data_IF_291450636814
#
_entry.id   IF_291450636814
#
_cell.length_a   1.000
_cell.length_b   1.000
_cell.length_c   1.000
_cell.angle_alpha   90.00
_cell.angle_beta   90.00
_cell.angle_gamma   90.00
#
_symmetry.space_group_name_H-M   'P 1'
#
loop_
_entity.id
_entity.type
_entity.pdbx_description
1 polymer ?
#
# COMPACT_ATOMS: atom_id res chain seq x y z
N UNK A 1 -13.60 -5.39 -28.37
CA UNK A 1 -12.40 -6.24 -27.42
C UNK A 1 -10.92 -5.15 -27.80
N UNK A 2 -10.28 -4.99 -26.65
CA UNK A 2 -9.56 -3.73 -26.54
C UNK A 2 -8.48 -4.91 -26.10
N UNK A 3 -7.02 -5.13 -26.46
CA UNK A 3 -5.82 -5.72 -25.61
C UNK A 3 -5.39 -5.14 -24.41
N UNK A 4 -5.40 -5.75 -23.18
CA UNK A 4 -4.21 -5.07 -21.93
C UNK A 4 -3.27 -5.90 -22.10
N UNK A 5 -1.85 -5.62 -21.34
CA UNK A 5 -1.17 -6.40 -20.35
C UNK A 5 -1.14 -5.61 -19.31
N UNK A 6 -1.18 -6.33 -18.01
CA UNK A 6 -0.64 -5.95 -16.73
C UNK A 6 0.76 -6.64 -16.58
N UNK A 7 1.49 -5.96 -15.34
CA UNK A 7 2.69 -6.51 -14.50
C UNK A 7 2.51 -6.47 -13.32
N UNK A 8 3.22 -7.37 -12.89
CA UNK A 8 3.58 -6.90 -11.53
C UNK A 8 5.00 -7.03 -11.31
N UNK A 9 5.24 -5.79 -10.68
CA UNK A 9 6.58 -4.81 -10.36
C UNK A 9 6.97 -5.49 -9.19
N UNK A 10 6.72 -6.59 -8.40
CA UNK A 10 7.61 -7.49 -7.24
C UNK A 10 7.96 -8.91 -7.58
N UNK A 11 7.26 -9.13 -8.63
CA UNK A 11 8.13 -10.63 -8.97
C UNK A 11 8.43 -10.74 -11.01
N UNK A 12 9.45 -10.89 -11.17
CA UNK A 12 10.04 -10.89 -12.24
C UNK A 12 8.90 -11.75 -13.61
N UNK A 13 9.31 -11.93 -14.59
CA UNK A 13 8.37 -12.72 -15.65
C UNK A 13 6.90 -12.85 -15.00
N UNK A 14 6.40 -12.09 -14.29
CA UNK A 14 4.78 -11.78 -13.64
C UNK A 14 3.98 -11.22 -14.80
N UNK A 15 3.27 -11.55 -15.34
CA UNK A 15 2.58 -11.07 -16.10
C UNK A 15 1.25 -11.52 -16.63
N UNK A 16 -0.05 -10.87 -16.70
CA UNK A 16 -0.86 -11.08 -17.63
C UNK A 16 -1.45 -10.03 -18.80
N UNK A 17 -2.09 -11.00 -19.82
CA UNK A 17 -2.61 -9.94 -20.86
C UNK A 17 -4.31 -11.00 -21.73
N UNK A 18 -4.41 -9.87 -22.02
CA UNK A 18 -6.32 -10.48 -22.31
C UNK A 18 -6.91 -9.53 -23.07
N UNK A 19 -8.21 -9.52 -22.49
CA UNK A 19 -8.98 -8.53 -23.30
C UNK A 19 -9.54 -7.84 -22.13
N UNK A 20 -10.12 -6.64 -22.38
CA UNK A 20 -11.23 -5.36 -21.94
C UNK A 20 -12.63 -5.89 -22.19
N UNK A 21 -13.32 -5.95 -20.99
CA UNK A 21 -14.71 -6.45 -20.32
C UNK A 21 -15.14 -5.08 -19.55
N UNK A 22 -16.51 -5.23 -19.58
CA UNK A 22 -17.43 -4.27 -19.20
C UNK A 22 -18.23 -5.44 -18.32
N UNK A 23 -18.76 -5.02 -17.26
CA UNK A 23 -19.94 -5.42 -16.18
C UNK A 23 -19.96 -5.03 -14.61
N UNK A 24 -21.29 -5.00 -14.08
CA UNK A 24 -21.55 -4.15 -13.01
C UNK A 24 -20.38 -4.70 -11.85
N UNK A 25 -19.49 -3.71 -11.22
CA UNK A 25 -19.28 -4.11 -9.80
C UNK A 25 -20.15 -3.43 -8.71
N UNK A 26 -20.62 -4.04 -8.03
CA UNK A 26 -21.67 -4.38 -6.61
C UNK A 26 -21.20 -4.26 -5.80
N UNK A 27 -21.07 -2.48 -5.18
CA UNK A 27 -20.90 -1.79 -3.82
C UNK A 27 -22.07 -1.72 -2.88
N UNK A 28 -21.87 -1.40 -1.39
CA UNK A 28 -22.43 -1.00 -0.73
C UNK A 28 -21.67 0.22 0.28
N UNK A 29 -22.76 1.24 0.33
CA UNK A 29 -21.72 2.41 1.03
C UNK A 29 -21.44 1.82 2.30
N UNK A 30 -20.90 2.89 2.94
CA UNK A 30 -20.31 2.34 4.44
C UNK A 30 -21.33 3.46 5.67
N UNK A 31 -22.34 4.15 5.07
CA UNK A 31 -23.53 4.67 5.84
C UNK A 31 -24.44 3.93 6.93
N UNK A 32 -25.21 4.53 7.93
CA UNK A 32 -26.11 3.75 8.34
C UNK A 32 -27.41 2.55 7.58
N UNK A 33 -27.27 3.10 6.58
CA UNK A 33 -28.24 2.23 5.40
C UNK A 33 -28.16 1.81 4.84
N UNK A 34 -26.44 1.19 4.57
CA UNK A 34 -26.00 0.42 3.79
C UNK A 34 -26.93 0.11 2.10
N UNK A 35 -27.00 1.19 1.32
CA UNK A 35 -27.60 1.32 0.37
C UNK A 35 -26.70 0.25 -0.59
N UNK A 36 -27.30 -0.31 -1.60
CA UNK A 36 -26.38 -0.77 -3.02
C UNK A 36 -26.02 -0.04 -4.08
N UNK A 37 -24.92 -0.02 -4.29
CA UNK A 37 -24.18 0.62 -5.48
C UNK A 37 -23.72 -0.20 -6.47
N UNK A 38 -24.85 0.14 -7.29
CA UNK A 38 -24.30 -1.09 -8.86
C UNK A 38 -23.34 -0.18 -9.66
N UNK A 39 -21.87 -0.33 -9.94
CA UNK A 39 -20.96 0.78 -10.80
C UNK A 39 -20.82 -0.16 -12.09
N UNK A 40 -21.15 0.35 -13.19
CA UNK A 40 -20.28 -0.20 -14.34
C UNK A 40 -18.86 0.16 -14.43
N UNK A 41 -17.74 -0.86 -14.28
CA UNK A 41 -16.67 -0.42 -14.74
C UNK A 41 -15.95 -1.63 -15.58
N UNK A 42 -14.83 -0.92 -16.45
CA UNK A 42 -13.84 -1.88 -17.41
C UNK A 42 -12.98 -2.30 -16.58
N UNK A 43 -12.71 -3.63 -16.70
CA UNK A 43 -11.65 -4.35 -16.33
C UNK A 43 -11.26 -5.46 -17.25
N UNK A 44 -10.17 -6.17 -17.07
CA UNK A 44 -8.79 -7.20 -17.63
C UNK A 44 -9.55 -8.69 -17.73
N UNK A 45 -10.21 -8.71 -18.60
CA UNK A 45 -10.34 -10.53 -18.90
C UNK A 45 -8.94 -10.96 -19.29
N UNK A 46 -8.43 -11.61 -18.11
CA UNK A 46 -7.07 -12.55 -18.75
C UNK A 46 -7.23 -13.44 -19.33
N UNK A 47 -6.51 -13.79 -19.96
CA UNK A 47 -6.07 -15.19 -21.38
C UNK A 47 -4.92 -15.53 -21.50
N UNK A 48 -4.01 -14.70 -21.24
CA UNK A 48 -2.73 -15.43 -21.05
C UNK A 48 -1.58 -15.03 -19.67
N UNK A 49 -1.13 -15.45 -18.90
CA UNK A 49 -0.52 -15.63 -17.75
C UNK A 49 0.84 -16.02 -17.69
N UNK A 50 1.69 -15.49 -16.79
CA UNK A 50 2.85 -16.06 -16.30
C UNK A 50 3.72 -15.66 -15.44
N UNK A 51 4.56 -16.06 -14.66
CA UNK A 51 5.19 -16.36 -13.80
C UNK A 51 4.15 -16.71 -12.61
N UNK A 52 4.25 -15.95 -10.97
CA UNK A 52 3.32 -16.04 -9.70
C UNK A 52 1.80 -15.93 -10.26
N UNK A 53 1.68 -15.96 -11.06
CA UNK A 53 -0.25 -15.69 -11.41
C UNK A 53 -0.10 -16.88 -12.12
N UNK A 54 0.03 -18.00 -12.29
CA UNK A 54 -0.20 -19.11 -12.78
C UNK A 54 -0.65 -19.95 -11.30
N UNK A 55 0.09 -19.76 -10.38
CA UNK A 55 0.46 -20.86 -9.26
C UNK A 55 0.07 -19.94 -7.59
N UNK A 56 0.33 -19.05 -7.45
CA UNK A 56 -0.10 -18.65 -5.72
C UNK A 56 -0.39 -17.06 -5.75
N UNK A 57 -0.01 -16.06 -6.80
CA UNK A 57 -0.24 -14.86 -6.29
C UNK A 57 -1.90 -14.52 -6.87
N UNK A 58 -1.96 -15.04 -8.11
CA UNK A 58 -3.60 -14.47 -8.34
C UNK A 58 -4.32 -15.28 -8.76
N UNK A 59 -5.27 -16.36 -8.07
CA UNK A 59 -5.39 -17.89 -8.27
C UNK A 59 -7.13 -17.37 -8.92
N UNK A 60 -7.85 -16.12 -8.99
CA UNK A 60 -8.84 -15.56 -9.32
C UNK A 60 -8.87 -13.74 -9.82
N UNK A 61 -7.54 -13.63 -10.21
CA UNK A 61 -7.09 -12.50 -10.64
C UNK A 61 -6.63 -11.42 -9.80
N UNK A 62 -6.70 -10.02 -10.20
CA UNK A 62 -6.38 -9.18 -9.89
C UNK A 62 -7.08 -8.04 -9.63
N UNK A 63 -6.87 -7.07 -8.50
CA UNK A 63 -7.88 -6.03 -8.02
C UNK A 63 -7.44 -4.95 -8.46
N UNK A 64 -7.27 -3.95 -9.56
CA UNK A 64 -6.48 -2.32 -10.05
C UNK A 64 -6.78 -1.29 -9.50
N UNK A 65 -5.85 -1.30 -8.23
CA UNK A 65 -5.90 -0.23 -7.62
C UNK A 65 -5.21 0.74 -8.13
N UNK A 66 -4.47 0.98 -9.05
CA UNK A 66 -3.22 1.77 -9.76
C UNK A 66 -3.55 3.49 -10.22
N UNK A 67 -3.02 4.11 -9.89
CA UNK A 67 -3.19 5.68 -10.81
C UNK A 67 -3.71 5.77 -11.45
N UNK A 68 -4.19 5.07 -12.81
CA UNK A 68 -4.17 4.99 -13.91
C UNK A 68 -6.01 5.23 -14.35
N UNK A 69 -6.46 5.76 -15.42
CA UNK A 69 -7.95 5.85 -15.12
C UNK A 69 -8.40 4.78 -15.75
N UNK A 70 -8.14 3.52 -15.51
CA UNK A 70 -8.72 2.36 -15.89
C UNK A 70 -8.77 1.66 -14.72
N UNK A 71 -8.26 2.17 -13.77
CA UNK A 71 -8.30 1.06 -11.86
C UNK A 71 -9.93 1.83 -11.32
N UNK A 72 -10.13 1.00 -10.72
CA UNK A 72 -11.29 1.31 -10.10
C UNK A 72 -11.75 1.84 -9.51
N UNK A 73 -10.88 2.78 -8.63
CA UNK A 73 -10.94 4.47 -7.81
C UNK A 73 -10.98 5.34 -8.90
N UNK A 74 -10.36 5.13 -9.92
CA UNK A 74 -10.52 6.04 -11.04
C UNK A 74 -12.03 6.32 -11.82
N UNK A 75 -12.20 4.90 -12.36
CA UNK A 75 -13.52 4.77 -12.59
C UNK A 75 -15.40 5.47 -11.81
N UNK A 76 -14.54 4.68 -10.06
CA UNK A 76 -16.16 5.27 -9.39
C UNK A 76 -15.77 6.52 -8.95
N UNK A 77 -14.52 7.37 -9.47
CA UNK A 77 -14.98 8.99 -9.21
C UNK A 77 -15.28 9.96 -10.75
N UNK A 78 -15.06 9.47 -11.63
CA UNK A 78 -14.89 9.56 -12.85
C UNK A 78 -17.05 9.56 -13.35
N UNK A 79 -17.42 8.67 -12.80
CA UNK A 79 -18.44 8.66 -13.14
C UNK A 79 -19.20 9.29 -11.73
N UNK A 80 -18.93 9.48 -10.68
CA UNK A 80 -19.23 10.50 -9.79
C UNK A 80 -19.59 9.72 -8.45
N UNK A 81 -19.62 8.56 -8.06
CA UNK A 81 -19.80 8.00 -7.04
C UNK A 81 -19.34 8.09 -5.73
N UNK A 82 -18.05 8.19 -6.39
CA UNK A 82 -16.75 8.53 -5.42
C UNK A 82 -15.71 9.83 -5.26
N UNK A 83 -15.16 10.60 -4.01
CA UNK A 83 -14.18 11.02 -4.66
C UNK A 83 -12.81 10.16 -4.97
N UNK A 84 -11.95 11.11 -5.56
CA UNK A 84 -10.74 10.10 -6.21
C UNK A 84 -10.03 9.60 -4.92
N UNK A 85 -9.92 8.78 -4.61
CA UNK A 85 -9.23 8.00 -3.23
C UNK A 85 -9.90 6.88 -2.82
N UNK A 86 -9.09 5.98 -1.97
CA UNK A 86 -9.72 5.44 -1.10
C UNK A 86 -8.78 4.42 0.10
N UNK A 87 -9.41 4.02 0.94
CA UNK A 87 -8.91 3.06 2.23
C UNK A 87 -8.88 1.91 1.91
N UNK A 88 -7.44 1.17 2.79
CA UNK A 88 -7.68 -0.09 3.17
C UNK A 88 -7.13 -0.27 4.65
N UNK A 89 -7.25 -1.21 5.28
CA UNK A 89 -7.49 -1.69 6.56
C UNK A 89 -7.38 -3.25 6.39
N UNK A 90 -6.18 -3.74 6.86
CA UNK A 90 -5.77 -5.03 7.20
C UNK A 90 -5.78 -5.51 8.96
N UNK A 91 -6.57 -6.24 8.64
CA UNK A 91 -7.13 -7.04 10.40
C UNK A 91 -5.91 -8.13 10.63
N UNK A 92 -6.01 -8.46 11.75
CA UNK A 92 -4.60 -9.37 12.47
C UNK A 92 -5.56 -11.19 12.04
N UNK A 93 -6.28 -11.57 11.85
CA UNK A 93 -6.95 -12.41 11.41
C UNK A 93 -7.14 -12.65 9.64
N UNK A 94 -6.58 -11.75 9.34
CA UNK A 94 -6.75 -12.02 7.84
C UNK A 94 -8.03 -11.19 7.22
N UNK A 95 -9.08 -10.76 7.38
CA UNK A 95 -10.00 -10.27 7.73
C UNK A 95 -9.59 -8.44 7.14
N UNK A 96 -10.09 -8.11 6.17
CA UNK A 96 -10.02 -6.26 5.91
C UNK A 96 -10.75 -5.66 5.00
N UNK A 97 -11.02 -3.98 5.03
CA UNK A 97 -11.62 -3.72 4.57
C UNK A 97 -11.38 -2.84 3.83
N UNK A 98 -12.32 -2.74 2.55
CA UNK A 98 -11.04 -1.35 1.08
C UNK A 98 -13.03 -0.29 0.74
N UNK A 99 -12.29 0.98 1.16
CA UNK A 99 -13.39 1.87 1.22
C UNK A 99 -12.77 2.95 0.11
N UNK A 100 -13.99 2.99 -0.76
CA UNK A 100 -13.45 3.87 -1.82
C UNK A 100 -14.19 5.30 -1.48
N UNK A 101 -13.37 6.17 -1.88
CA UNK A 101 -13.80 7.54 -1.77
C UNK A 101 -13.63 8.36 -0.51
N UNK A 102 -12.93 7.63 0.65
CA UNK A 102 -12.51 7.68 1.53
C UNK A 102 -11.24 8.73 1.70
N UNK A 103 -11.22 9.70 2.57
CA UNK A 103 -9.61 10.32 2.67
C UNK A 103 -9.13 10.57 3.87
N UNK A 104 -9.50 9.91 4.85
CA UNK A 104 -8.94 9.69 6.39
C UNK A 104 -9.37 10.56 7.22
N UNK A 105 -9.02 10.79 8.29
CA UNK A 105 -9.59 11.82 9.51
C UNK A 105 -8.38 12.96 9.23
N UNK A 106 -8.84 14.14 9.62
CA UNK A 106 -7.99 15.51 9.54
C UNK A 106 -6.56 15.48 10.57
N UNK A 107 -6.73 14.57 11.43
CA UNK A 107 -5.38 14.25 12.46
C UNK A 107 -4.63 13.21 12.17
N UNK A 108 -4.84 12.02 10.92
CA UNK A 108 -4.39 11.52 10.55
C UNK A 108 -2.57 11.92 9.78
N UNK A 109 -1.60 10.86 10.12
CA UNK A 109 -0.38 11.46 9.29
C UNK A 109 -0.44 11.04 7.95
N UNK A 110 0.15 12.02 7.87
CA UNK A 110 0.11 12.25 6.08
C UNK A 110 1.95 11.55 5.18
N UNK A 111 2.17 11.81 4.01
CA UNK A 111 3.61 12.17 3.64
C UNK A 111 3.13 11.90 2.01
N UNK A 112 3.91 13.00 1.10
CA UNK A 112 3.12 13.05 -0.65
C UNK A 112 4.01 11.48 -1.39
N UNK A 113 3.17 11.75 -2.30
CA UNK A 113 3.80 10.45 -3.20
C UNK A 113 4.95 11.16 -4.33
N UNK A 114 6.35 10.09 -4.61
CA UNK A 114 7.03 10.82 -5.43
C UNK A 114 6.70 10.44 -6.61
N UNK A 115 5.79 11.15 -7.18
CA UNK A 115 4.95 10.97 -8.51
C UNK A 115 6.16 10.72 -9.86
N UNK A 116 5.75 9.68 -10.96
CA UNK A 116 6.44 9.78 -12.09
C UNK A 116 5.15 9.81 -13.23
N UNK A 117 5.01 10.93 -13.98
CA UNK A 117 3.45 11.04 -14.96
C UNK A 117 3.71 9.83 -15.91
N UNK A 118 5.17 9.60 -16.41
CA UNK A 118 5.08 8.16 -17.06
C UNK A 118 4.53 6.74 -16.62
N UNK A 119 4.99 6.60 -15.27
CA UNK A 119 4.47 5.14 -14.30
C UNK A 119 4.39 5.79 -13.02
N UNK A 120 2.71 6.37 -12.73
CA UNK A 120 1.92 6.36 -11.88
C UNK A 120 2.21 5.83 -10.88
N UNK A 121 2.93 5.04 -9.57
CA UNK A 121 2.59 4.15 -8.34
C UNK A 121 2.76 4.79 -7.55
N UNK A 122 2.21 4.14 -6.39
CA UNK A 122 2.16 4.44 -4.74
C UNK A 122 3.66 4.81 -3.88
N UNK A 123 4.43 5.38 -4.60
CA UNK A 123 6.05 5.74 -4.25
C UNK A 123 5.95 6.32 -3.13
N UNK A 124 6.23 6.37 -2.03
CA UNK A 124 7.22 7.08 -0.87
C UNK A 124 8.46 7.60 -0.56
N UNK A 125 9.03 8.75 0.06
CA UNK A 125 10.41 8.69 0.79
C UNK A 125 10.11 8.30 2.29
N UNK A 126 11.44 7.41 2.50
CA UNK A 126 11.85 7.63 3.72
C UNK A 126 12.78 8.25 4.04
N UNK A 127 12.81 8.49 5.16
CA UNK A 127 14.13 9.55 5.39
C UNK A 127 15.00 9.39 6.64
N UNK A 128 14.44 8.59 7.39
CA UNK A 128 15.08 7.76 9.31
C UNK A 128 14.15 6.43 9.03
N UNK A 129 15.23 5.90 9.68
CA UNK A 129 14.59 4.67 10.54
C UNK A 129 15.03 4.82 11.80
N UNK A 130 13.95 4.21 12.40
CA UNK A 130 14.14 3.78 13.92
C UNK A 130 13.77 2.33 14.68
N UNK A 131 15.09 1.48 14.96
CA UNK A 131 14.66 0.55 15.82
C UNK A 131 15.51 0.82 17.19
N UNK A 132 14.51 0.92 18.08
CA UNK A 132 14.50 1.10 19.80
C UNK A 132 15.33 2.15 19.66
N UNK A 133 16.30 2.26 20.67
CA UNK A 133 16.62 3.64 20.81
C UNK A 133 17.76 4.20 20.07
N UNK A 134 17.98 3.57 18.69
CA UNK A 134 18.93 3.82 17.77
C UNK A 134 18.25 4.22 16.32
N UNK A 135 18.80 5.23 16.25
CA UNK A 135 18.06 6.38 14.81
C UNK A 135 19.19 5.77 13.40
N UNK A 136 19.13 5.33 12.42
CA UNK A 136 19.52 5.53 11.36
C UNK A 136 19.00 6.62 9.74
N UNK A 137 20.05 7.44 9.65
CA UNK A 137 19.74 7.98 8.65
C UNK A 137 19.37 7.43 7.11
N UNK A 138 18.63 7.73 6.61
CA UNK A 138 18.16 6.85 5.10
C UNK A 138 17.82 8.25 4.70
N UNK A 139 18.06 7.64 2.95
CA UNK A 139 17.50 8.14 1.97
C UNK A 139 17.10 6.92 1.05
N UNK A 140 15.46 6.42 1.02
CA UNK A 140 15.35 5.99 -0.22
C UNK A 140 13.34 6.16 -0.12
N UNK A 141 13.60 5.78 -1.64
CA UNK A 141 12.04 5.51 -2.22
C UNK A 141 11.13 4.19 -1.90
N UNK A 142 10.04 4.07 -1.51
CA UNK A 142 10.11 2.41 -1.78
C UNK A 142 8.08 2.51 -2.01
N UNK A 143 7.83 1.78 -3.13
CA UNK A 143 6.29 1.30 -3.28
C UNK A 143 5.56 0.92 -2.14
N UNK A 144 4.68 1.44 -1.69
CA UNK A 144 2.98 0.85 -0.71
C UNK A 144 2.75 -0.14 -1.61
N UNK A 145 2.90 -1.49 -1.31
CA UNK A 145 1.80 -2.14 -2.08
C UNK A 145 1.24 -3.15 -1.11
N UNK A 146 0.07 -3.46 -1.68
CA UNK A 146 -0.73 -4.07 -0.42
C UNK A 146 -1.04 -5.49 -1.37
N UNK A 147 0.09 -6.14 -2.90
CA UNK A 147 0.17 -7.34 -3.49
C UNK A 147 0.84 -8.10 -2.78
N UNK A 148 1.67 -7.13 -1.47
CA UNK A 148 3.12 -7.72 -1.43
C UNK A 148 2.69 -7.99 -0.13
N UNK A 149 3.11 -9.82 0.61
CA UNK A 149 2.12 -9.73 2.08
C UNK A 149 3.45 -9.03 2.98
N UNK A 150 4.62 -9.47 2.46
CA UNK A 150 5.68 -9.05 3.37
C UNK A 150 6.64 -7.73 2.91
N UNK A 151 7.74 -6.79 3.78
CA UNK A 151 8.30 -5.68 3.22
C UNK A 151 9.74 -6.07 2.87
N UNK A 152 10.41 -5.33 1.62
CA UNK A 152 11.05 -6.03 0.80
C UNK A 152 11.92 -4.39 1.03
N UNK A 153 13.45 -4.72 1.65
CA UNK A 153 14.46 -3.54 1.30
C UNK A 153 15.73 -3.73 0.94
N UNK A 154 16.13 -3.15 0.12
CA UNK A 154 17.69 -3.14 -1.03
C UNK A 154 18.89 -2.79 0.33
N UNK A 155 20.14 -3.34 -0.21
CA UNK A 155 21.05 -2.89 0.18
C UNK A 155 21.87 -1.42 -0.02
N UNK A 156 22.30 -0.75 1.10
CA UNK A 156 22.39 -0.71 2.43
C UNK A 156 21.98 -0.63 3.06
N UNK A 157 20.58 -0.06 3.01
CA UNK A 157 19.20 -0.14 4.37
C UNK A 157 19.06 -1.29 4.86
N UNK A 158 18.38 -2.26 3.69
CA UNK A 158 18.68 -4.08 4.54
C UNK A 158 19.13 -3.76 5.99
N UNK A 159 20.50 -4.37 5.72
CA UNK A 159 21.72 -4.46 6.13
C UNK A 159 21.98 -3.60 7.61
N UNK A 160 21.94 -2.38 7.24
CA UNK A 160 22.02 -1.36 8.52
C UNK A 160 20.23 -1.33 9.36
N UNK A 161 19.15 -2.12 8.66
CA UNK A 161 18.21 -2.07 9.77
C UNK A 161 17.95 -3.14 10.67
N UNK A 162 18.53 -4.32 9.54
CA UNK A 162 18.64 -5.50 10.47
C UNK A 162 20.16 -5.88 11.44
N UNK A 163 21.19 -5.51 10.96
CA UNK A 163 22.04 -5.52 12.16
C UNK A 163 21.51 -4.39 13.72
N UNK A 164 20.87 -3.25 13.45
CA UNK A 164 20.57 -2.41 14.43
C UNK A 164 19.57 -2.92 15.29
N UNK A 165 18.58 -4.20 14.64
CA UNK A 165 17.55 -4.99 14.76
C UNK A 165 18.20 -6.02 16.05
N UNK A 166 19.25 -6.53 15.13
CA UNK A 166 19.99 -7.53 15.90
C UNK A 166 21.23 -7.40 17.03
N UNK A 167 21.58 -6.23 17.35
CA UNK A 167 22.50 -5.74 18.19
C UNK A 167 20.97 -5.74 19.30
N UNK A 168 20.50 -5.29 19.38
CA UNK A 168 19.33 -4.75 20.35
C UNK A 168 18.35 -6.16 20.86
N UNK A 169 18.42 -7.11 20.14
CA UNK A 169 17.77 -8.68 20.63
C UNK A 169 18.12 -9.31 21.60
N UNK A 170 17.52 -9.87 22.16
CA UNK A 170 18.05 -10.50 23.62
C UNK A 170 18.23 -12.17 24.10
N UNK A 171 17.43 -12.50 23.10
CA UNK A 171 17.32 -13.33 22.74
C UNK A 171 17.78 -14.36 21.48
N UNK A 172 18.61 -15.50 21.91
CA UNK A 172 19.72 -16.22 21.04
C UNK A 172 19.29 -16.00 19.84
N UNK A 173 19.81 -15.95 18.63
CA UNK A 173 19.83 -16.41 17.10
C UNK A 173 19.62 -17.37 16.64
N UNK A 174 18.60 -17.98 16.31
CA UNK A 174 18.56 -19.06 15.94
C UNK A 174 19.28 -19.48 14.41
N UNK A 175 19.32 -20.66 14.37
CA UNK A 175 19.77 -21.01 12.90
C UNK A 175 19.40 -20.54 11.80
N UNK A 176 20.23 -20.09 10.58
CA UNK A 176 19.95 -20.06 9.31
C UNK A 176 19.10 -21.22 8.93
N UNK A 177 17.94 -21.46 8.36
CA UNK A 177 16.64 -22.27 7.73
C UNK A 177 16.67 -21.92 6.70
N UNK A 178 16.66 -22.70 5.29
CA UNK A 178 16.92 -21.81 3.95
C UNK A 178 15.17 -22.11 3.23
N UNK A 179 13.92 -22.70 4.37
CA UNK A 179 12.78 -22.94 4.00
C UNK A 179 11.93 -21.20 4.89
N UNK A 180 12.80 -20.53 5.67
CA UNK A 180 12.51 -19.07 6.28
C UNK A 180 13.19 -18.27 5.34
N UNK A 181 12.03 -16.78 4.91
CA UNK A 181 12.91 -16.38 4.49
C UNK A 181 13.73 -15.07 4.90
N UNK A 182 13.36 -15.23 6.13
CA UNK A 182 14.05 -14.07 6.87
C UNK A 182 15.69 -14.35 7.37
N UNK A 183 16.51 -13.63 7.64
CA UNK A 183 17.25 -14.14 7.73
C UNK A 183 18.08 -13.71 9.27
N UNK A 184 16.94 -12.93 9.63
CA UNK A 184 17.37 -12.84 11.48
C UNK A 184 15.84 -12.87 11.92
N UNK A 185 16.53 -14.12 12.71
CA UNK A 185 15.85 -15.21 13.92
C UNK A 185 16.17 -15.27 14.97
N UNK A 186 15.19 -16.01 15.70
CA UNK A 186 16.20 -15.85 17.26
C UNK A 186 15.17 -16.87 18.70
N UNK A 187 15.54 -17.73 18.72
CA UNK A 187 14.98 -18.95 19.50
C UNK A 187 13.85 -18.18 20.41
N UNK A 188 12.61 -18.35 20.36
CA UNK A 188 12.18 -17.07 21.27
C UNK A 188 12.02 -17.87 23.04
N UNK A 189 12.80 -17.47 23.67
CA UNK A 189 12.35 -18.28 25.43
C UNK A 189 11.07 -18.11 25.81
N UNK A 190 11.09 -19.09 26.46
CA UNK A 190 9.36 -19.42 27.12
C UNK A 190 9.18 -18.13 28.48
N UNK A 191 9.97 -17.38 28.82
CA UNK A 191 9.81 -16.50 29.84
C UNK A 191 9.99 -14.96 28.60
N UNK A 192 10.25 -15.46 27.30
CA UNK A 192 10.20 -13.95 26.76
C UNK A 192 8.94 -12.88 26.91
N UNK A 193 9.00 -11.76 27.32
CA UNK A 193 8.23 -10.75 27.55
C UNK A 193 8.48 -9.55 25.87
N UNK A 194 7.33 -10.16 25.30
CA UNK A 194 7.03 -9.28 23.85
C UNK A 194 7.93 -7.64 24.15
N UNK A 195 7.86 -7.07 24.90
CA UNK A 195 8.32 -5.74 25.57
C UNK A 195 10.06 -5.96 25.30
N UNK A 196 10.38 -6.92 25.36
CA UNK A 196 12.24 -7.22 25.00
C UNK A 196 12.49 -7.02 23.09
N UNK A 197 11.68 -7.24 22.47
CA UNK A 197 11.63 -7.71 20.79
C UNK A 197 11.65 -5.67 20.28
N UNK A 198 12.53 -5.07 19.84
CA UNK A 198 12.99 -4.02 19.65
C UNK A 198 12.08 -3.70 18.67
N UNK A 199 11.28 -2.17 18.62
CA UNK A 199 10.05 -1.41 18.28
C UNK A 199 10.40 -0.98 17.23
N UNK A 200 9.92 -0.50 16.35
CA UNK A 200 10.57 0.03 15.21
C UNK A 200 9.76 1.14 14.76
N UNK A 201 10.27 2.16 13.65
CA UNK A 201 9.41 3.34 12.99
C UNK A 201 10.01 3.66 11.72
N UNK A 202 9.38 4.40 11.04
CA UNK A 202 9.99 4.79 9.41
C UNK A 202 9.61 5.94 9.82
N UNK A 203 10.45 7.10 9.40
CA UNK A 203 10.24 9.11 9.53
C UNK A 203 10.12 9.06 8.21
N UNK A 204 9.11 9.12 7.64
CA UNK A 204 8.43 9.58 5.94
C UNK A 204 8.81 11.06 5.66
N UNK A 205 9.32 11.65 4.43
CA UNK A 205 9.28 13.01 4.24
C UNK A 205 8.06 13.57 4.56
N UNK A 206 8.35 14.56 5.32
CA UNK A 206 7.62 15.19 5.98
C UNK A 206 7.58 15.58 7.73
N UNK A 207 8.38 14.53 8.15
CA UNK A 207 8.66 14.27 9.22
C UNK A 207 8.04 13.13 10.20
N UNK A 208 6.36 13.42 9.77
CA UNK A 208 5.69 12.17 9.90
C UNK A 208 6.17 10.64 10.48
N UNK A 209 5.30 10.33 11.52
CA UNK A 209 5.75 8.82 12.09
C UNK A 209 5.19 7.52 11.44
N UNK A 210 5.45 6.48 10.99
CA UNK A 210 5.23 5.52 10.63
C UNK A 210 5.22 4.46 11.92
N UNK A 211 4.71 4.71 12.47
CA UNK A 211 5.22 3.19 14.10
C UNK A 211 4.95 1.64 13.52
N UNK A 212 5.56 0.91 13.60
CA UNK A 212 5.44 -0.57 12.73
C UNK A 212 4.95 -1.59 14.14
N UNK A 213 3.84 -1.99 14.12
CA UNK A 213 3.17 -2.73 15.08
C UNK A 213 3.53 -3.90 15.36
N UNK A 214 3.89 -4.57 14.28
CA UNK A 214 4.35 -6.06 14.33
C UNK A 214 5.76 -6.24 13.50
N UNK A 215 6.88 -5.97 14.22
CA UNK A 215 7.89 -5.74 13.54
C UNK A 215 8.67 -7.01 13.07
N UNK A 216 7.93 -8.17 13.72
CA UNK A 216 8.33 -9.74 14.09
C UNK A 216 7.39 -10.35 13.32
N UNK A 217 7.65 -11.90 12.89
CA UNK A 217 6.83 -12.63 12.67
C UNK A 217 6.99 -14.32 13.44
N UNK A 218 6.05 -14.46 14.32
CA UNK A 218 6.59 -15.91 15.26
C UNK A 218 6.01 -16.70 14.31
N UNK A 219 6.79 -17.93 14.25
CA UNK A 219 7.00 -19.30 13.51
C UNK A 219 7.08 -20.20 14.56
N UNK A 220 6.08 -20.93 14.68
CA UNK A 220 5.93 -22.15 16.09
C UNK A 220 5.87 -23.35 14.99
N UNK A 221 7.05 -24.28 15.83
CA UNK A 221 7.22 -25.96 15.22
C UNK A 221 6.51 -26.49 16.69
N UNK A 222 6.65 -27.88 16.29
CA UNK A 222 6.09 -29.07 17.19
C UNK A 222 7.14 -28.95 18.52
N UNK A 223 8.12 -28.23 18.45
CA UNK A 223 9.48 -28.56 19.28
C UNK A 223 10.38 -26.97 19.76
N UNK A 224 10.00 -26.26 18.82
CA UNK A 224 10.77 -24.99 18.83
C UNK A 224 9.49 -24.03 18.29
N UNK A 225 9.48 -22.53 19.18
CA UNK A 225 9.36 -21.13 19.12
C UNK A 225 9.90 -20.57 18.79
N UNK A 226 9.89 -19.79 17.28
CA UNK A 226 11.22 -18.82 17.31
C UNK A 226 10.32 -17.16 16.29
N UNK A 227 10.68 -16.32 16.45
CA UNK A 227 10.93 -15.21 15.76
C UNK A 227 11.22 -14.73 15.20
N UNK A 228 11.08 -14.23 13.74
CA UNK A 228 11.85 -13.22 12.72
C UNK A 228 11.63 -11.88 12.57
N UNK A 229 12.71 -10.76 12.19
CA UNK A 229 12.11 -9.51 11.74
C UNK A 229 11.76 -10.06 10.14
N UNK A 230 10.50 -9.31 10.49
CA UNK A 230 9.41 -9.78 9.66
C UNK A 230 9.82 -8.77 8.17
N UNK A 231 11.17 -8.66 7.54
CA UNK A 231 11.82 -7.70 6.54
C UNK A 231 12.77 -8.44 5.79
N UNK A 232 12.51 -8.65 4.67
CA UNK A 232 13.24 -9.76 3.77
C UNK A 232 14.12 -8.78 3.26
N UNK A 233 15.33 -9.40 2.07
CA UNK A 233 16.32 -8.80 1.56
C UNK A 233 15.50 -8.82 -0.16
N UNK A 234 16.02 -7.29 -0.19
CA UNK A 234 15.48 -6.99 -2.18
C UNK A 234 16.57 -7.12 -2.82
N UNK A 235 15.99 -7.15 -3.90
CA UNK A 235 17.97 -6.93 -5.08
C UNK A 235 17.37 -6.08 -5.95
N UNK A 236 16.04 -5.68 -6.24
CA UNK A 236 15.76 -4.49 -6.92
C UNK A 236 15.15 -3.49 -6.55
N UNK A 237 14.02 -3.37 -5.76
CA UNK A 237 13.21 -1.98 -5.14
C UNK A 237 12.62 -2.39 -4.07
N UNK A 238 12.84 -1.48 -3.25
CA UNK A 238 12.17 -1.19 -1.66
C UNK A 238 10.41 -1.56 -1.78
N UNK A 239 9.99 -2.42 -0.70
CA UNK A 239 8.53 -2.51 -0.62
C UNK A 239 7.88 -1.86 0.22
N UNK A 240 7.09 -1.41 1.00
CA UNK A 240 5.93 -1.41 2.07
C UNK A 240 4.96 -2.71 1.88
N UNK A 241 5.20 -3.59 2.58
CA UNK A 241 3.92 -4.69 1.68
C UNK A 241 2.99 -4.91 3.35
N UNK A 242 2.14 -5.57 3.03
CA UNK A 242 0.96 -5.73 3.86
C UNK A 242 1.02 -5.86 5.19
N UNK A 243 2.13 -6.54 5.70
CA UNK A 243 2.71 -6.86 7.04
C UNK A 243 2.98 -5.43 7.50
N UNK A 244 3.36 -4.48 7.23
CA UNK A 244 3.65 -3.22 7.80
C UNK A 244 2.49 -2.28 8.11
N UNK A 245 1.34 -2.79 7.18
CA UNK A 245 -0.18 -2.35 6.85
C UNK A 245 -1.47 -2.90 8.07
N UNK A 246 -0.70 -3.45 8.33
CA UNK A 246 -2.06 -4.34 9.78
C UNK A 246 -1.79 -3.35 10.72
N UNK A 247 -3.39 -3.30 10.80
CA UNK A 247 -3.67 -2.42 12.44
C UNK A 247 -3.47 -0.61 11.94
N UNK A 248 -3.32 -0.65 10.39
CA UNK A 248 -3.63 0.69 9.86
C UNK A 248 -5.18 0.65 9.00
N UNK A 249 -5.47 1.93 8.87
CA UNK A 249 -6.38 2.70 7.80
C UNK A 249 -5.47 2.97 7.31
N UNK A 250 -4.79 3.06 6.37
CA UNK A 250 -4.17 3.32 5.10
C UNK A 250 -4.80 4.07 4.20
N UNK A 251 -4.82 5.46 3.58
CA UNK A 251 -5.65 6.03 2.94
C UNK A 251 -4.37 6.35 2.18
N UNK A 252 -4.72 6.28 0.49
CA UNK A 252 -4.23 6.38 -1.14
C UNK A 252 -5.37 8.02 -1.20
N UNK A 253 -4.85 8.78 -1.04
CA UNK A 253 -5.91 10.32 -1.57
C UNK A 253 -4.66 10.88 -2.57
N UNK A 254 -5.39 10.50 -3.99
CA UNK A 254 -5.34 10.45 -5.33
C UNK A 254 -5.44 11.92 -5.73
N UNK A 255 -6.05 13.07 -4.88
CA UNK A 255 -6.96 14.68 -5.26
C UNK A 255 -5.09 15.16 -4.82
N UNK A 256 -4.77 14.62 -3.57
CA UNK A 256 -4.08 15.34 -2.64
C UNK A 256 -2.43 15.19 -3.61
N UNK A 257 -2.54 13.72 -3.74
CA UNK A 257 -1.48 12.55 -4.28
C UNK A 257 -0.16 12.64 -2.71
N UNK A 258 -1.35 12.25 -1.60
CA UNK A 258 -0.80 12.01 -0.19
C UNK A 258 -1.42 10.66 -0.02
N UNK A 259 0.01 9.60 0.67
CA UNK A 259 -0.88 8.52 1.70
C UNK A 259 -0.55 8.95 2.89
N UNK A 260 -1.94 8.61 3.55
CA UNK A 260 -2.17 8.91 4.97
C UNK A 260 -2.06 7.84 5.93
N UNK A 261 -1.90 7.64 7.12
CA UNK A 261 -1.93 6.79 7.82
C UNK A 261 -2.48 7.29 9.04
N UNK A 262 -3.76 6.15 10.25
CA UNK A 262 -3.90 5.78 11.36
C UNK A 262 -4.21 4.91 11.79
N UNK A 263 -3.83 4.53 12.94
CA UNK A 263 -4.20 3.27 13.74
C UNK A 263 -5.38 2.84 13.99
N UNK A 264 -6.40 1.83 13.53
CA UNK A 264 -7.72 1.70 13.10
C UNK A 264 -8.26 0.16 13.91
N UNK A 265 -9.14 0.25 14.00
CA UNK A 265 -9.82 -1.40 13.77
C UNK A 265 -10.56 -1.76 12.85
N UNK A 266 -10.43 -2.64 11.99
CA UNK A 266 -10.97 -2.77 10.92
C UNK A 266 -12.35 -3.43 10.85
N UNK A 267 -13.21 -3.66 11.85
CA UNK A 267 -14.12 -3.43 12.05
C UNK A 267 -15.02 -2.50 12.51
N UNK A 268 -14.22 -1.59 13.22
CA UNK A 268 -15.39 -0.30 12.94
C UNK A 268 -15.92 0.55 12.14
N UNK A 269 -17.16 1.31 12.36
CA UNK A 269 -17.78 2.26 11.27
C UNK A 269 -17.35 3.70 11.98
N UNK A 270 -16.95 4.31 11.28
CA UNK A 270 -16.89 5.46 11.63
C UNK A 270 -18.22 6.47 11.57
N UNK A 271 -18.91 6.64 12.75
CA UNK A 271 -19.75 7.69 12.59
C UNK A 271 -19.80 9.25 12.17
N UNK A 272 -20.26 9.09 10.82
CA UNK A 272 -19.57 10.55 10.33
C UNK A 272 -20.98 11.68 10.86
N UNK A 273 -20.49 12.05 12.05
CA UNK A 273 -21.69 12.59 12.72
C UNK A 273 -20.64 14.39 12.33
N UNK A 274 -20.19 14.25 11.13
CA UNK A 274 -20.73 15.28 10.79
C UNK A 274 -21.53 16.27 9.75
N UNK A 275 -22.25 16.98 10.63
CA UNK A 275 -23.64 17.63 10.47
C UNK A 275 -23.34 18.61 9.45
N UNK A 276 -24.33 18.29 8.05
CA UNK A 276 -24.14 19.66 7.32
C UNK A 276 -24.90 20.60 8.10
N UNK A 277 -23.69 21.91 7.65
CA UNK A 277 -24.09 22.85 8.09
C UNK A 277 -24.43 24.27 7.43
N UNK A 278 -25.56 23.84 7.39
CA UNK A 278 -26.53 24.80 6.13
C UNK A 278 -26.25 26.03 6.47
N UNK A 279 -25.84 26.60 5.07
CA UNK A 279 -25.64 27.75 4.66
C UNK A 279 -26.49 28.53 5.17
N UNK A 280 -26.55 29.59 6.36
CA UNK A 280 -28.31 29.87 7.09
C UNK A 280 -28.36 31.41 6.49
N UNK A 281 -29.29 31.03 5.54
CA UNK A 281 -30.09 32.29 4.53
C UNK A 281 -29.91 33.18 5.26
N UNK A 282 -29.47 34.55 5.20
CA UNK A 282 -30.05 35.85 5.58
C UNK A 282 -29.96 37.18 4.78
N UNK A 283 -31.44 37.86 4.99
CA UNK A 283 -31.63 38.74 4.07
C UNK A 283 -30.97 40.42 3.75
N UNK A 284 -31.06 40.24 2.62
CA UNK A 284 -30.54 41.63 1.51
C UNK A 284 -31.27 43.21 1.94
N UNK A 285 -30.64 44.10 2.48
CA UNK A 285 -30.58 45.39 1.51
C UNK A 285 -29.58 46.29 1.65
N UNK A 286 -29.25 47.34 0.92
CA UNK A 286 -28.98 47.54 -0.12
C UNK A 286 -27.85 48.36 -0.85
N UNK A 287 -27.11 48.01 -1.85
CA UNK A 287 -26.69 49.09 -2.88
C UNK A 287 -25.75 50.30 -2.63
N UNK A 288 -24.81 50.38 -3.24
CA UNK A 288 -24.04 51.50 -3.81
C UNK A 288 -22.98 50.75 -4.84
N UNK A 289 -23.15 51.09 -6.00
CA UNK A 289 -22.34 51.07 -7.40
C UNK A 289 -21.10 51.87 -8.36
N UNK A 290 -19.91 51.44 -8.56
CA UNK A 290 -19.08 52.27 -9.13
C UNK A 290 -18.31 51.14 -9.89
N UNK A 291 -17.63 50.62 -10.76
CA UNK A 291 -18.26 51.44 -12.07
C UNK A 291 -16.75 51.12 -13.41
N UNK A 292 -17.07 50.51 -14.54
CA UNK A 292 -16.49 50.55 -15.40
C UNK A 292 -14.34 50.02 -15.12
N UNK A 293 -14.36 48.97 -16.28
CA UNK A 293 -13.19 49.04 -16.63
C UNK A 293 -12.57 47.40 -17.45
N UNK A 294 -12.84 47.48 -19.02
CA UNK A 294 -12.56 46.13 -19.85
C UNK A 294 -11.32 46.70 -20.02
N UNK A 295 -9.92 46.17 -20.29
CA UNK A 295 -9.22 44.39 -21.58
C UNK A 295 -8.52 43.92 -21.22
N UNK A 296 -7.73 43.22 -22.09
CA UNK A 296 -8.16 42.16 -22.72
C UNK A 296 -7.02 41.27 -23.05
N UNK A 297 -6.95 39.97 -23.89
CA UNK A 297 -6.71 38.95 -24.39
C UNK A 297 -6.12 38.91 -25.96
N UNK A 298 -5.12 38.86 -26.45
CA UNK A 298 -5.26 37.35 -27.16
C UNK A 298 -4.25 37.14 -27.39
N UNK A 299 -3.78 35.71 -27.62
CA UNK A 299 -2.92 34.45 -28.80
C UNK A 299 -1.58 34.87 -28.34
N UNK A 300 -0.70 33.49 -29.20
CA UNK A 300 -0.93 32.56 -29.66
C UNK A 300 0.25 32.44 -30.72
N UNK A 301 1.34 31.54 -30.31
CA UNK A 301 2.18 30.28 -31.30
C UNK A 301 2.70 29.17 -30.30
N UNK A 302 3.56 27.87 -31.12
CA UNK A 302 4.23 27.44 -31.88
C UNK A 302 5.30 27.89 -31.81
N UNK A 303 6.33 26.87 -32.12
CA UNK A 303 6.84 25.41 -32.53
C UNK A 303 7.59 24.75 -32.21
N UNK A 304 7.64 23.00 -32.45
CA UNK A 304 8.56 21.87 -32.98
C UNK A 304 9.55 22.16 -32.11
N UNK A 305 10.33 21.03 -32.05
CA UNK A 305 12.00 20.96 -31.77
C UNK A 305 12.05 19.00 -31.61
N UNK A 306 13.33 18.35 -32.37
CA UNK A 306 13.12 16.61 -32.34
C UNK A 306 14.36 16.16 -31.79
N UNK A 307 14.50 15.45 -30.93
CA UNK A 307 15.30 14.21 -31.40
C UNK A 307 15.24 12.96 -30.69
N UNK A 308 15.68 11.85 -31.64
CA UNK A 308 16.14 10.63 -30.98
C UNK A 308 16.86 10.10 -30.42
N UNK A 309 16.58 9.09 -29.04
CA UNK A 309 17.19 8.14 -28.89
C UNK A 309 16.93 6.64 -28.51
N UNK A 310 17.91 5.52 -28.53
CA UNK A 310 16.74 4.76 -28.19
C UNK A 310 18.40 3.51 -27.98
N UNK A 311 17.89 2.50 -26.68
CA UNK A 311 19.33 1.39 -26.16
C UNK A 311 17.88 0.10 -25.66
N UNK A 312 18.23 -0.92 -25.94
CA UNK A 312 17.65 -2.13 -25.62
C UNK A 312 18.76 -2.76 -24.52
N UNK A 313 18.07 -3.21 -23.72
CA UNK A 313 18.40 -3.74 -22.36
C UNK A 313 18.19 -5.62 -22.35
N UNK A 314 19.13 -6.41 -22.50
CA UNK A 314 18.74 -7.88 -22.24
C UNK A 314 18.40 -8.32 -21.23
N UNK A 315 17.46 -8.98 -20.98
CA UNK A 315 16.72 -9.23 -19.57
C UNK A 315 18.23 -10.21 -18.61
N UNK A 316 18.21 -10.17 -17.82
CA UNK A 316 19.12 -11.06 -16.80
C UNK A 316 18.36 -12.06 -16.07
N UNK A 317 18.24 -13.45 -16.14
CA UNK A 317 17.86 -14.44 -14.73
C UNK A 317 17.90 -13.58 -13.52
N UNK A 318 16.83 -14.09 -12.87
CA UNK A 318 16.45 -13.81 -11.35
C UNK A 318 15.63 -15.08 -11.06
N UNK A 319 17.13 -16.34 -9.93
CA UNK A 319 16.69 -17.63 -9.65
C UNK A 319 15.70 -17.59 -8.49
N UNK A 320 14.59 -18.20 -8.27
CA UNK A 320 14.21 -18.59 -7.58
C UNK A 320 13.78 -20.33 -7.12
N UNK A 321 13.51 -20.81 -5.89
CA UNK A 321 13.49 -22.27 -5.20
C UNK A 321 11.94 -21.89 -5.35
N UNK A 322 11.29 -22.34 -5.66
CA UNK A 322 9.79 -23.11 -5.24
C UNK A 322 9.54 -22.77 -3.81
N UNK A 323 8.91 -22.49 -3.06
CA UNK A 323 8.53 -22.56 -2.09
C UNK A 323 6.73 -23.12 -2.25
N UNK A 324 6.94 -24.32 -2.21
CA UNK A 324 5.57 -25.41 -2.13
C UNK A 324 5.24 -25.56 -0.42
N UNK A 325 3.76 -24.70 -0.71
CA UNK A 325 2.96 -24.90 0.19
C UNK A 325 3.33 -24.47 2.33
N UNK A 326 2.68 -23.62 2.27
CA UNK A 326 2.46 -23.12 3.71
C UNK A 326 0.89 -23.24 3.80
N UNK A 327 0.28 -24.25 4.07
CA UNK A 327 -0.98 -23.97 4.75
C UNK A 327 -1.40 -24.04 5.61
N UNK A 328 -1.65 -22.25 6.62
CA UNK A 328 -1.42 -22.00 7.35
C UNK A 328 -3.09 -22.80 8.01
N UNK A 329 -2.87 -23.69 9.27
CA UNK A 329 -4.08 -24.03 9.79
C UNK A 329 -4.30 -23.19 11.19
N UNK A 330 -5.14 -21.90 11.32
CA UNK A 330 -5.65 -21.53 12.04
C UNK A 330 -6.75 -22.53 13.50
N UNK A 331 -5.55 -22.49 14.72
CA UNK A 331 -6.69 -23.52 15.42
C UNK A 331 -7.16 -22.27 16.55
N UNK A 332 -8.53 -22.73 16.20
CA UNK A 332 -9.67 -21.93 17.16
C UNK A 332 -9.02 -21.76 18.69
N UNK A 333 -9.02 -21.08 19.41
CA UNK A 333 -9.21 -20.91 21.23
C UNK A 333 -10.50 -21.19 21.75
N UNK A 334 -10.63 -22.51 22.41
CA UNK A 334 -11.30 -22.53 23.85
C UNK A 334 -12.27 -22.32 23.57
N UNK A 335 -13.59 -23.04 24.02
CA UNK A 335 -14.28 -23.16 24.84
C UNK A 335 -14.94 -24.35 25.73
N UNK A 336 -14.01 -24.76 26.59
CA UNK A 336 -14.78 -25.39 27.91
C UNK A 336 -13.69 -25.64 28.68
#
# INVERSE_FOLDING_TARGET
MCPYRGHSLCFSETSTSGILVEDVLHLTTEDSYQELVEANITFGCGQVQSGSFLDVAAPNGLFGLGMEKISVPSILSSEGFTANSFSMCFGHDGIGRISFGDKGSPDQEETPFNLNPSHPNYNISVTQIRVGTTLIDVDFTALFDSGTSFTYLVEPTYARLAESFHSQAHDKRHRPDSRIPFEYCYDMSPSANASLIPSMSLTMKGGSQFAIHEPIIVISSQTELVYCLAVVKSRELNIIGQNLMTGYRVVFDREKFVLGWKKFDCYDKEDHNISPTKPHGTTVPPAVAVGLGNTSTPESTKETGNSSHGSAAWPLFCSHTSLIYFRFLIILFLLL
#
